data_IF_104532191236
#
_entry.id   IF_104532191236
#
_cell.length_a   1.000
_cell.length_b   1.000
_cell.length_c   1.000
_cell.angle_alpha   90.00
_cell.angle_beta   90.00
_cell.angle_gamma   90.00
#
_symmetry.space_group_name_H-M   'P 1'
#
loop_
_entity.id
_entity.type
_entity.pdbx_description
1 polymer ?
#
# COMPACT_ATOMS: atom_id res chain seq x y z
N UNK A 1 -20.80 12.42 -12.93
CA UNK A 1 -19.05 12.26 -12.56
C UNK A 1 -18.49 12.20 -13.56
N UNK A 2 -16.96 12.65 -13.80
CA UNK A 2 -16.36 12.60 -15.06
C UNK A 2 -15.52 11.63 -14.80
N UNK A 3 -14.73 11.07 -16.22
CA UNK A 3 -14.56 9.77 -16.67
C UNK A 3 -13.60 9.48 -15.85
N UNK A 4 -12.50 10.52 -15.40
CA UNK A 4 -11.25 10.68 -14.67
C UNK A 4 -11.30 10.08 -13.32
N UNK A 5 -12.55 11.10 -13.11
CA UNK A 5 -12.88 10.70 -11.47
C UNK A 5 -13.29 9.23 -11.11
N UNK A 6 -14.11 8.67 -12.55
CA UNK A 6 -14.01 7.02 -12.39
C UNK A 6 -13.26 6.37 -12.14
N UNK A 7 -12.02 6.39 -13.37
CA UNK A 7 -11.26 5.43 -13.33
C UNK A 7 -10.23 5.85 -11.90
N UNK A 8 -10.57 6.91 -11.53
CA UNK A 8 -9.68 7.11 -10.02
C UNK A 8 -9.77 6.14 -8.85
N UNK A 9 -11.15 6.27 -8.95
CA UNK A 9 -11.72 5.96 -7.92
C UNK A 9 -12.15 3.78 -8.14
N UNK A 10 -11.74 3.73 -9.62
CA UNK A 10 -11.43 1.95 -9.51
C UNK A 10 -10.41 1.08 -9.38
N UNK A 11 -8.97 2.49 -9.46
CA UNK A 11 -7.65 1.97 -8.41
C UNK A 11 -7.73 2.62 -7.08
N UNK A 12 -8.28 3.25 -6.45
CA UNK A 12 -7.92 3.93 -5.07
C UNK A 12 -7.57 2.69 -4.58
N UNK A 13 -8.18 1.45 -4.31
CA UNK A 13 -7.49 0.82 -3.10
C UNK A 13 -5.79 0.52 -3.54
N UNK A 14 -5.18 0.19 -4.57
CA UNK A 14 -3.88 0.17 -4.97
C UNK A 14 -3.19 1.63 -4.41
N UNK A 15 -3.42 2.97 -4.57
CA UNK A 15 -3.34 4.05 -4.64
C UNK A 15 -3.23 4.37 -2.85
N UNK A 16 -4.24 4.03 -2.43
CA UNK A 16 -3.98 4.06 -0.77
C UNK A 16 -3.36 2.89 -0.31
N UNK A 17 -2.81 1.87 -1.18
CA UNK A 17 -2.01 1.02 -0.53
C UNK A 17 -0.78 1.31 -0.31
N UNK A 18 -0.48 2.00 -1.04
CA UNK A 18 1.25 2.58 -1.66
C UNK A 18 0.97 4.04 -0.72
N UNK A 19 -0.07 4.86 -1.13
CA UNK A 19 0.08 6.42 -0.31
C UNK A 19 -0.06 6.26 0.92
N UNK A 20 -0.71 5.20 1.47
CA UNK A 20 -0.91 5.17 3.13
C UNK A 20 -0.31 3.87 3.81
N UNK A 21 -0.88 2.86 3.36
CA UNK A 21 -0.19 1.14 3.99
C UNK A 21 0.81 1.51 3.92
N UNK A 22 2.00 1.73 3.11
CA UNK A 22 2.97 1.35 3.00
C UNK A 22 4.04 2.59 3.72
N UNK A 23 3.86 3.66 4.14
CA UNK A 23 4.37 4.56 5.10
C UNK A 23 4.02 4.43 6.17
N UNK A 24 2.24 4.01 6.71
CA UNK A 24 2.14 3.44 8.15
C UNK A 24 3.09 2.43 8.54
N UNK A 25 2.94 1.38 7.84
CA UNK A 25 4.14 -0.19 7.63
C UNK A 25 5.52 0.37 8.04
N UNK A 26 6.31 1.33 7.56
CA UNK A 26 7.67 1.60 7.29
C UNK A 26 7.49 2.46 9.01
N UNK A 27 6.61 3.44 8.85
CA UNK A 27 6.82 3.90 10.45
C UNK A 27 6.41 3.06 11.57
N UNK A 28 5.42 1.89 11.59
CA UNK A 28 5.16 0.95 12.75
C UNK A 28 6.34 0.25 12.76
N UNK A 29 7.16 0.05 11.33
CA UNK A 29 8.56 -0.98 11.54
C UNK A 29 9.62 -0.07 12.53
N UNK A 30 9.65 0.92 12.37
CA UNK A 30 11.19 2.09 12.68
C UNK A 30 10.50 2.08 14.31
N UNK A 31 8.82 2.31 14.77
CA UNK A 31 8.59 2.82 15.88
C UNK A 31 9.00 1.68 16.75
N UNK A 32 8.68 0.16 16.14
CA UNK A 32 9.23 -0.91 17.18
C UNK A 32 10.27 -1.56 16.71
N UNK A 33 11.18 -0.75 16.17
CA UNK A 33 12.96 -1.81 15.81
C UNK A 33 12.74 -2.20 15.15
N UNK A 34 11.89 -2.93 14.63
CA UNK A 34 11.56 -3.82 13.37
C UNK A 34 12.47 -3.65 11.86
N UNK A 35 13.65 -4.07 11.80
CA UNK A 35 14.34 -4.12 10.40
C UNK A 35 13.58 -4.35 9.15
N UNK A 36 13.87 -4.27 7.98
CA UNK A 36 12.89 -4.78 7.22
C UNK A 36 13.83 -6.16 6.83
N UNK A 37 12.87 -7.13 6.41
CA UNK A 37 13.20 -8.34 5.66
C UNK A 37 13.92 -8.42 4.61
N UNK A 38 15.15 -8.84 4.69
CA UNK A 38 15.93 -9.22 3.19
C UNK A 38 16.92 -8.09 3.46
N UNK A 39 16.81 -7.33 3.83
CA UNK A 39 17.75 -6.31 3.70
C UNK A 39 17.43 -5.15 3.00
N UNK A 40 16.02 -5.44 3.24
CA UNK A 40 15.42 -4.12 2.69
C UNK A 40 15.16 -2.70 3.82
N UNK A 41 14.90 -1.77 3.43
CA UNK A 41 14.85 -1.03 4.11
C UNK A 41 13.11 -0.61 4.16
N UNK A 42 12.66 -0.22 5.87
CA UNK A 42 11.43 0.02 6.18
C UNK A 42 10.21 0.35 4.65
N UNK A 43 10.57 1.12 4.39
CA UNK A 43 9.73 1.68 3.13
C UNK A 43 9.54 1.06 2.26
N UNK A 44 10.85 0.22 1.64
CA UNK A 44 10.70 -0.58 0.19
C UNK A 44 10.02 -1.61 1.08
N UNK A 45 9.89 -1.99 1.41
CA UNK A 45 9.41 -3.54 2.13
C UNK A 45 7.96 -2.59 2.44
N UNK A 46 7.24 -1.60 3.22
CA UNK A 46 6.14 -1.25 3.13
C UNK A 46 5.62 -1.00 1.76
N UNK A 47 6.37 -0.26 1.09
CA UNK A 47 5.57 -0.29 -0.38
C UNK A 47 5.15 -1.65 -1.27
N UNK A 48 6.39 -2.28 -1.35
CA UNK A 48 6.08 -4.03 -1.57
C UNK A 48 4.71 -4.28 -1.10
N UNK A 49 4.49 -4.19 0.80
CA UNK A 49 3.36 -4.70 1.46
C UNK A 49 2.21 -4.40 1.32
N UNK A 50 2.39 -3.14 0.65
CA UNK A 50 0.94 -2.24 0.87
C UNK A 50 1.19 -2.07 -0.93
N UNK A 51 1.90 -2.27 -1.93
CA UNK A 51 1.58 -2.38 -3.26
C UNK A 51 0.85 -3.65 -3.25
N UNK A 52 1.63 -4.84 -2.88
CA UNK A 52 0.65 -5.54 -3.24
C UNK A 52 -0.74 -5.84 -2.63
N UNK A 53 -0.55 -5.76 -1.16
CA UNK A 53 -2.32 -5.48 -0.89
C UNK A 53 -3.04 -4.86 -1.32
N UNK A 54 -2.81 -3.62 -1.79
CA UNK A 54 -3.53 -2.54 -2.47
C UNK A 54 -3.85 -3.16 -3.87
N UNK A 55 -2.95 -3.71 -4.70
CA UNK A 55 -3.49 -4.41 -6.04
C UNK A 55 -4.54 -5.84 -5.93
N UNK A 56 -4.17 -6.32 -4.92
CA UNK A 56 -5.50 -7.44 -4.63
C UNK A 56 -6.40 -6.93 -4.23
N UNK A 57 -6.67 -6.18 -3.96
CA UNK A 57 -7.53 -5.02 -3.32
C UNK A 57 -8.58 -4.42 -4.31
N UNK A 58 -7.95 -4.02 -5.10
CA UNK A 58 -8.50 -3.77 -6.62
C UNK A 58 -8.94 -4.60 -7.71
N UNK A 59 -8.61 -5.79 -7.52
CA UNK A 59 -8.83 -6.68 -8.25
C UNK A 59 -9.82 -7.80 -7.87
N UNK A 60 -9.54 -7.70 -6.86
CA UNK A 60 -11.13 -8.28 -5.72
C UNK A 60 -12.38 -7.93 -5.28
N UNK A 61 -12.16 -6.63 -5.49
CA UNK A 61 -12.73 -5.45 -4.98
C UNK A 61 -13.13 -5.22 -3.59
N UNK A 62 -12.36 -5.65 -2.73
CA UNK A 62 -12.56 -5.80 -1.13
C UNK A 62 -11.32 -6.09 -0.85
N UNK A 63 -10.65 -5.88 0.56
CA UNK A 63 -9.51 -5.74 1.31
C UNK A 63 -9.36 -7.07 1.69
N UNK A 64 -10.44 -8.17 2.23
CA UNK A 64 -10.21 -9.70 2.87
C UNK A 64 -11.02 -10.29 2.13
#
# INVERSE_FOLDING_TARGET
MTEAIRKLFAVMPFLFGIGFIAPLTAQLMKLWGIPGPFGLSPIAFGLAFGGAWGLYANIKGRWL
#
